data_IF_524422566353
#
_entry.id   IF_524422566353
#
_cell.length_a   1.000
_cell.length_b   1.000
_cell.length_c   1.000
_cell.angle_alpha   90.00
_cell.angle_beta   90.00
_cell.angle_gamma   90.00
#
_symmetry.space_group_name_H-M   'P 1'
#
loop_
_entity.id
_entity.type
_entity.pdbx_description
1 polymer ?
#
# COMPACT_ATOMS: atom_id res chain seq x y z
N UNK A 1 -39.08 -37.19 74.26
CA UNK A 1 -38.39 -37.03 72.81
C UNK A 1 -38.81 -35.90 72.39
N UNK A 2 -38.57 -34.42 72.67
CA UNK A 2 -38.39 -33.21 72.52
C UNK A 2 -38.12 -32.87 70.97
N UNK A 3 -38.19 -32.21 70.17
CA UNK A 3 -38.00 -32.03 69.11
C UNK A 3 -36.93 -30.79 69.04
N UNK A 4 -35.41 -31.04 68.51
CA UNK A 4 -34.52 -30.06 67.88
C UNK A 4 -35.33 -28.92 67.27
N UNK A 5 -35.09 -27.70 67.79
CA UNK A 5 -35.48 -26.59 67.41
C UNK A 5 -34.08 -26.29 66.76
N UNK A 6 -33.94 -26.29 65.23
CA UNK A 6 -32.68 -25.48 64.93
C UNK A 6 -33.20 -24.33 64.77
N UNK A 7 -32.02 -23.35 65.47
CA UNK A 7 -31.92 -21.79 65.34
C UNK A 7 -31.11 -21.55 63.99
N UNK A 8 -31.96 -21.14 63.14
CA UNK A 8 -31.22 -20.50 62.00
C UNK A 8 -30.75 -19.08 62.35
N UNK A 9 -29.46 -19.22 62.03
CA UNK A 9 -28.76 -18.01 62.30
C UNK A 9 -29.07 -16.82 61.73
N UNK A 10 -29.20 -15.70 62.17
CA UNK A 10 -29.65 -14.28 61.49
C UNK A 10 -29.50 -14.17 60.47
N UNK A 11 -28.03 -14.36 60.36
CA UNK A 11 -27.15 -13.83 59.16
C UNK A 11 -27.72 -14.39 57.79
N UNK A 12 -28.03 -15.60 57.78
CA UNK A 12 -28.54 -16.27 56.57
C UNK A 12 -30.12 -15.63 55.76
N UNK A 13 -30.83 -14.77 56.79
CA UNK A 13 -31.94 -14.10 55.99
C UNK A 13 -31.63 -12.56 55.50
N UNK A 14 -30.44 -12.30 55.95
CA UNK A 14 -30.33 -10.82 55.77
C UNK A 14 -29.76 -10.48 54.28
N UNK A 15 -28.43 -12.30 54.15
CA UNK A 15 -27.52 -12.61 53.17
C UNK A 15 -28.49 -12.79 52.16
N UNK A 16 -29.75 -13.29 52.02
CA UNK A 16 -30.81 -13.56 51.34
C UNK A 16 -31.37 -12.78 50.65
N UNK A 17 -31.78 -11.84 51.37
CA UNK A 17 -32.43 -10.31 51.26
C UNK A 17 -31.64 -9.82 50.65
N UNK A 18 -30.63 -9.58 50.55
CA UNK A 18 -29.26 -8.86 49.62
C UNK A 18 -29.17 -9.53 48.73
N UNK A 19 -29.19 -10.88 48.44
CA UNK A 19 -29.10 -10.91 46.80
C UNK A 19 -30.08 -10.93 46.28
N UNK A 20 -31.54 -11.40 46.33
CA UNK A 20 -33.11 -11.33 45.96
C UNK A 20 -32.99 -9.34 45.44
N UNK A 21 -32.65 -8.38 46.26
CA UNK A 21 -32.54 -6.84 46.27
C UNK A 21 -31.62 -6.93 45.13
N UNK A 22 -30.20 -7.21 45.06
CA UNK A 22 -29.45 -7.29 43.75
C UNK A 22 -29.41 -7.81 42.98
N UNK A 23 -30.27 -9.33 42.77
CA UNK A 23 -30.92 -9.55 41.83
C UNK A 23 -31.86 -9.04 41.20
N UNK A 24 -32.94 -8.39 41.41
CA UNK A 24 -34.03 -7.44 41.28
C UNK A 24 -33.59 -5.67 40.55
N UNK A 25 -32.36 -5.51 40.88
CA UNK A 25 -31.76 -4.28 40.33
C UNK A 25 -31.32 -4.89 39.30
N UNK A 26 -30.57 -6.02 38.84
CA UNK A 26 -29.72 -6.39 38.00
C UNK A 26 -30.60 -6.36 36.63
N UNK A 27 -32.12 -7.23 36.82
CA UNK A 27 -33.10 -7.59 36.13
C UNK A 27 -33.60 -6.16 35.92
N UNK A 28 -34.13 -5.59 36.50
CA UNK A 28 -34.33 -4.23 35.85
C UNK A 28 -33.64 -3.26 35.56
N UNK A 29 -32.19 -3.22 35.80
CA UNK A 29 -31.00 -2.58 34.80
C UNK A 29 -31.00 -3.41 33.21
N UNK A 30 -30.96 -4.58 33.16
CA UNK A 30 -31.48 -5.56 32.13
C UNK A 30 -32.20 -5.43 30.96
N UNK A 31 -33.55 -5.34 32.10
CA UNK A 31 -34.74 -4.95 31.31
C UNK A 31 -34.97 -3.72 30.78
N UNK A 32 -34.59 -2.76 31.58
CA UNK A 32 -34.08 -0.96 31.02
C UNK A 32 -33.30 -1.55 29.91
N UNK A 33 -32.03 -1.72 29.95
CA UNK A 33 -31.09 -1.82 28.62
C UNK A 33 -31.67 -2.40 27.81
N UNK A 34 -32.07 -3.43 27.61
CA UNK A 34 -32.79 -4.19 26.77
C UNK A 34 -33.51 -3.19 25.89
N UNK A 35 -34.47 -2.52 26.84
CA UNK A 35 -35.76 -1.73 25.77
C UNK A 35 -35.24 -0.05 25.20
N UNK A 36 -33.75 0.32 26.22
CA UNK A 36 -33.19 1.36 25.35
C UNK A 36 -33.01 1.03 24.16
N UNK A 37 -32.27 -0.17 24.14
CA UNK A 37 -31.59 -0.73 22.94
C UNK A 37 -32.88 -0.89 21.96
N UNK A 38 -33.71 -1.67 21.97
CA UNK A 38 -34.98 -1.84 21.22
C UNK A 38 -35.56 -0.17 20.73
N UNK A 39 -35.67 0.78 21.82
CA UNK A 39 -36.05 2.37 21.21
C UNK A 39 -34.88 2.82 20.28
N UNK A 40 -33.62 2.55 21.14
CA UNK A 40 -32.52 3.28 19.63
C UNK A 40 -32.71 2.74 18.53
N UNK A 41 -32.87 1.12 18.25
CA UNK A 41 -33.06 0.10 17.03
C UNK A 41 -33.95 1.08 16.51
N UNK A 42 -35.03 0.67 16.74
CA UNK A 42 -36.72 1.21 16.41
C UNK A 42 -36.68 2.42 15.70
N UNK A 43 -36.06 3.45 16.92
CA UNK A 43 -36.21 5.11 15.88
C UNK A 43 -35.02 5.23 15.12
N UNK A 44 -34.23 4.61 14.98
CA UNK A 44 -32.68 4.41 14.04
C UNK A 44 -33.66 3.76 12.37
N UNK A 45 -33.57 2.89 12.49
CA UNK A 45 -34.36 2.19 10.88
C UNK A 45 -35.76 3.26 10.91
N UNK A 46 -36.41 3.51 11.26
CA UNK A 46 -37.74 4.88 10.79
C UNK A 46 -36.77 5.94 10.57
N UNK A 47 -36.04 6.43 11.35
CA UNK A 47 -35.12 7.86 10.76
C UNK A 47 -34.20 7.29 9.15
N UNK A 48 -33.44 6.33 9.06
CA UNK A 48 -32.81 5.94 7.91
C UNK A 48 -33.91 5.36 6.90
N UNK A 49 -34.87 4.95 7.30
CA UNK A 49 -36.04 5.32 6.18
C UNK A 49 -36.27 6.36 5.30
N UNK A 50 -35.73 7.01 6.29
CA UNK A 50 -36.56 8.36 5.53
C UNK A 50 -35.26 9.68 5.59
N UNK A 51 -34.23 9.10 5.24
CA UNK A 51 -33.30 9.98 4.83
C UNK A 51 -33.41 10.97 3.91
N UNK A 52 -34.17 9.95 2.74
CA UNK A 52 -33.77 10.66 1.25
C UNK A 52 -34.71 12.14 1.67
N UNK A 53 -35.84 12.68 2.48
CA UNK A 53 -36.71 14.11 3.01
C UNK A 53 -35.00 14.71 3.68
N UNK A 54 -34.49 14.05 3.99
CA UNK A 54 -33.07 14.94 4.43
C UNK A 54 -32.18 15.47 3.92
N UNK A 55 -31.74 14.71 2.52
CA UNK A 55 -30.93 14.98 1.77
C UNK A 55 -30.14 16.21 1.89
N UNK A 56 -30.81 17.19 1.67
CA UNK A 56 -30.76 18.58 1.25
C UNK A 56 -29.69 19.16 3.09
N UNK A 57 -30.32 19.01 4.01
CA UNK A 57 -29.45 19.34 5.36
C UNK A 57 -27.99 18.23 5.42
N UNK A 58 -27.79 17.39 4.99
CA UNK A 58 -26.89 15.73 5.67
C UNK A 58 -26.23 16.07 4.61
N UNK A 59 -26.29 16.57 2.83
CA UNK A 59 -25.04 17.26 2.29
C UNK A 59 -24.57 18.62 2.78
N UNK A 60 -25.52 19.50 3.17
CA UNK A 60 -25.08 20.98 3.52
C UNK A 60 -23.48 20.51 4.65
N UNK A 61 -24.67 19.87 6.04
CA UNK A 61 -23.48 18.90 6.87
C UNK A 61 -22.38 18.29 6.50
N UNK A 62 -22.20 17.55 5.38
CA UNK A 62 -20.99 16.85 5.19
C UNK A 62 -20.17 17.91 4.32
N UNK A 63 -20.96 19.01 3.62
CA UNK A 63 -20.23 19.84 2.94
C UNK A 63 -19.20 20.85 3.88
N UNK A 64 -19.79 21.05 4.94
CA UNK A 64 -18.99 21.66 6.28
C UNK A 64 -17.50 21.17 6.33
N UNK A 65 -17.49 19.84 6.43
CA UNK A 65 -16.80 19.15 7.46
C UNK A 65 -15.29 18.71 6.00
N UNK A 66 -15.64 18.27 4.82
CA UNK A 66 -14.63 18.12 3.99
C UNK A 66 -13.95 19.36 2.90
N UNK A 67 -13.34 19.33 2.56
CA UNK A 67 -12.38 20.49 1.64
C UNK A 67 -13.11 20.26 0.29
N UNK A 68 -14.39 19.40 0.22
CA UNK A 68 -14.82 19.10 -1.27
C UNK A 68 -16.20 19.69 -1.11
N UNK A 69 -16.74 20.23 -2.46
CA UNK A 69 -18.09 19.75 -2.90
C UNK A 69 -18.99 18.76 -2.72
N UNK A 70 -19.60 17.83 -2.29
CA UNK A 70 -20.06 16.80 -2.32
C UNK A 70 -21.58 17.02 -2.33
N UNK A 71 -21.89 16.39 -3.94
CA UNK A 71 -23.29 16.53 -4.14
C UNK A 71 -23.45 14.52 -5.05
N UNK A 72 -24.85 14.03 -4.23
CA UNK A 72 -25.41 13.07 -4.95
C UNK A 72 -26.40 13.56 -5.10
N UNK A 73 -27.13 12.07 -5.99
CA UNK A 73 -28.01 12.38 -6.70
C UNK A 73 -29.44 11.85 -5.71
N UNK A 74 -29.03 11.03 -4.87
CA UNK A 74 -29.90 10.38 -3.89
C UNK A 74 -29.00 10.32 -2.71
N UNK A 75 -29.71 10.58 -1.41
CA UNK A 75 -28.90 9.92 0.11
C UNK A 75 -30.00 8.68 0.61
N UNK A 76 -29.66 7.55 1.21
CA UNK A 76 -30.80 7.02 1.25
C UNK A 76 -29.85 6.40 3.15
N UNK A 77 -30.95 5.91 3.65
CA UNK A 77 -30.00 5.33 5.04
C UNK A 77 -30.31 3.69 5.02
N UNK A 78 -29.17 3.41 5.60
CA UNK A 78 -29.17 1.87 6.10
C UNK A 78 -28.99 1.37 7.63
N UNK A 79 -29.32 0.66 7.85
CA UNK A 79 -28.96 0.41 8.87
C UNK A 79 -28.58 -1.23 9.80
N UNK A 80 -27.28 -1.42 9.85
CA UNK A 80 -26.39 -2.43 9.97
C UNK A 80 -26.04 -2.97 11.50
N UNK A 81 -26.51 -3.62 11.81
CA UNK A 81 -26.23 -4.17 13.55
C UNK A 81 -27.20 -2.80 14.46
N UNK A 82 -26.05 -1.81 14.90
CA UNK A 82 -26.38 -0.96 15.78
C UNK A 82 -25.82 0.14 14.90
N UNK A 83 -25.23 0.37 14.31
CA UNK A 83 -24.34 0.93 13.07
C UNK A 83 -25.64 1.98 11.89
N UNK A 84 -25.87 3.34 12.07
CA UNK A 84 -26.56 3.89 10.76
C UNK A 84 -25.12 3.85 9.83
N UNK A 85 -25.85 3.81 8.26
CA UNK A 85 -25.00 3.74 7.14
C UNK A 85 -26.13 4.92 6.66
N UNK A 86 -24.86 5.95 6.03
CA UNK A 86 -25.63 6.67 4.62
C UNK A 86 -24.96 6.25 3.05
N UNK A 87 -25.86 5.81 2.78
CA UNK A 87 -25.53 5.02 1.23
C UNK A 87 -25.90 6.76 0.09
N UNK A 88 -24.76 6.82 -0.78
CA UNK A 88 -24.82 8.30 -1.39
C UNK A 88 -24.63 7.81 -2.62
N UNK A 89 -25.46 7.86 -3.58
CA UNK A 89 -25.37 7.47 -4.90
C UNK A 89 -25.43 8.76 -5.90
N UNK A 90 -24.56 8.25 -6.46
CA UNK A 90 -24.23 8.84 -8.07
C UNK A 90 -23.13 10.12 -7.59
N UNK A 91 -22.43 9.80 -7.13
CA UNK A 91 -21.53 11.17 -6.07
C UNK A 91 -20.70 11.36 -7.06
N UNK A 92 -20.72 12.96 -6.44
CA UNK A 92 -19.47 14.15 -7.47
C UNK A 92 -19.03 14.68 -6.53
N UNK A 93 -17.58 14.69 -6.05
CA UNK A 93 -16.26 15.33 -5.63
C UNK A 93 -16.01 16.36 -6.18
N UNK A 94 -16.43 17.72 -5.55
CA UNK A 94 -16.01 18.72 -6.71
C UNK A 94 -14.58 19.32 -5.78
N UNK A 95 -13.64 19.09 -6.17
CA UNK A 95 -12.46 20.23 -5.34
C UNK A 95 -12.47 21.36 -5.28
N UNK A 96 -12.04 21.86 -4.42
CA UNK A 96 -12.46 23.78 -3.78
C UNK A 96 -11.86 24.59 -4.98
N UNK A 97 -10.76 24.25 -5.66
CA UNK A 97 -10.07 24.42 -6.90
C UNK A 97 -10.88 24.73 -8.16
N UNK A 98 -11.50 25.13 -8.83
CA UNK A 98 -12.47 24.85 -10.19
C UNK A 98 -11.58 24.50 -11.55
N UNK A 99 -10.51 24.53 -11.19
CA UNK A 99 -9.16 23.75 -12.26
C UNK A 99 -9.14 22.53 -12.72
N UNK A 100 -9.49 21.70 -10.91
CA UNK A 100 -9.36 20.61 -11.39
C UNK A 100 -10.62 20.01 -11.57
N UNK A 101 -10.70 18.91 -12.22
CA UNK A 101 -11.57 17.72 -12.91
C UNK A 101 -12.55 17.40 -11.17
N UNK A 102 -14.07 16.86 -11.22
CA UNK A 102 -14.35 16.78 -10.05
C UNK A 102 -14.08 15.14 -10.37
N UNK A 103 -14.37 14.17 -8.87
CA UNK A 103 -14.36 13.03 -8.98
C UNK A 103 -15.82 12.51 -9.25
N UNK A 104 -15.91 11.13 -9.93
CA UNK A 104 -17.30 10.56 -9.81
C UNK A 104 -17.08 8.75 -9.47
N UNK A 105 -17.97 8.64 -8.87
CA UNK A 105 -18.37 7.58 -8.26
C UNK A 105 -19.76 6.91 -8.11
N UNK A 106 -19.97 5.44 -8.37
CA UNK A 106 -21.33 5.18 -8.06
C UNK A 106 -21.87 5.37 -6.89
N UNK A 107 -21.29 4.65 -5.76
CA UNK A 107 -21.72 4.70 -4.67
C UNK A 107 -20.76 5.06 -3.57
N UNK A 108 -21.43 5.99 -2.54
CA UNK A 108 -20.04 5.87 -1.27
C UNK A 108 -20.87 5.62 -0.04
N UNK A 109 -20.54 4.60 0.98
CA UNK A 109 -21.05 4.43 2.13
C UNK A 109 -20.39 5.03 3.24
N UNK A 110 -21.06 6.05 4.21
CA UNK A 110 -20.52 6.36 5.45
C UNK A 110 -20.77 5.76 6.51
N UNK A 111 -20.51 4.80 7.45
CA UNK A 111 -20.78 4.34 8.62
C UNK A 111 -20.95 5.90 9.73
N UNK A 112 -21.60 6.01 10.57
CA UNK A 112 -21.84 6.73 11.54
C UNK A 112 -21.81 6.37 12.78
N UNK A 113 -20.51 6.57 13.76
CA UNK A 113 -20.66 6.53 15.52
C UNK A 113 -21.36 7.70 15.62
N UNK A 114 -22.86 7.09 16.27
CA UNK A 114 -24.04 7.76 17.04
C UNK A 114 -23.06 7.90 18.63
N UNK A 115 -22.41 7.36 18.88
CA UNK A 115 -22.26 7.80 20.41
C UNK A 115 -20.95 8.87 20.46
N UNK A 116 -20.38 8.92 19.73
CA UNK A 116 -19.49 10.08 19.66
C UNK A 116 -19.81 11.29 18.71
N UNK A 117 -21.18 10.68 17.78
CA UNK A 117 -21.55 12.02 17.50
C UNK A 117 -22.51 12.57 18.37
N UNK A 118 -23.00 11.97 19.47
CA UNK A 118 -23.27 12.61 20.32
C UNK A 118 -23.09 13.39 21.30
N UNK A 119 -21.62 13.06 21.74
CA UNK A 119 -20.79 13.04 22.66
C UNK A 119 -19.88 14.57 22.12
N UNK A 120 -19.53 14.59 20.92
CA UNK A 120 -19.03 15.77 20.90
C UNK A 120 -19.54 16.84 19.69
N UNK A 121 -20.93 16.92 19.13
CA UNK A 121 -22.10 17.17 18.73
C UNK A 121 -21.78 17.69 17.51
N UNK A 122 -21.42 16.78 16.85
CA UNK A 122 -20.94 16.64 15.20
C UNK A 122 -20.44 15.43 14.66
N UNK A 123 -20.70 14.89 13.48
CA UNK A 123 -21.13 13.83 12.86
C UNK A 123 -19.80 12.94 12.75
N UNK A 124 -19.68 12.09 13.31
CA UNK A 124 -17.84 11.50 13.53
C UNK A 124 -18.33 10.10 12.98
N UNK A 125 -17.36 10.00 11.44
CA UNK A 125 -17.11 8.78 10.84
C UNK A 125 -16.31 7.73 10.81
N UNK A 126 -16.87 6.52 11.19
CA UNK A 126 -16.05 5.39 11.49
C UNK A 126 -15.21 4.84 9.96
N UNK A 127 -16.41 4.51 9.16
CA UNK A 127 -16.03 3.80 7.66
C UNK A 127 -16.57 4.52 6.90
N UNK A 128 -15.71 4.25 5.52
CA UNK A 128 -15.83 5.02 4.66
C UNK A 128 -15.69 3.83 3.30
N UNK A 129 -16.62 3.55 2.75
CA UNK A 129 -16.63 2.56 1.60
C UNK A 129 -17.13 3.69 0.19
N UNK A 130 -15.86 3.21 -0.86
CA UNK A 130 -16.45 4.17 -2.05
C UNK A 130 -16.39 2.99 -3.22
N UNK A 131 -17.29 2.67 -4.11
CA UNK A 131 -17.24 1.89 -4.97
C UNK A 131 -17.30 2.70 -6.73
N UNK A 132 -16.42 1.87 -7.08
CA UNK A 132 -16.88 2.88 -8.59
C UNK A 132 -16.23 3.67 -9.27
N UNK A 133 -14.96 4.47 -8.40
CA UNK A 133 -14.43 5.39 -8.12
C UNK A 133 -13.20 5.40 -9.86
N UNK A 134 -13.39 6.42 -10.21
CA UNK A 134 -12.62 6.74 -11.30
C UNK A 134 -11.24 7.76 -10.84
N UNK A 135 -10.20 7.07 -10.74
CA UNK A 135 -8.97 7.59 -10.12
C UNK A 135 -7.75 8.06 -11.22
N UNK A 136 -7.20 9.00 -11.26
CA UNK A 136 -6.57 9.77 -12.41
C UNK A 136 -5.01 10.16 -11.53
N UNK A 137 -4.28 9.73 -11.83
CA UNK A 137 -2.50 9.60 -11.43
C UNK A 137 -1.85 10.14 -12.47
N UNK A 138 -0.78 10.99 -11.78
CA UNK A 138 0.48 10.80 -12.94
C UNK A 138 1.59 10.89 -12.24
N UNK A 139 2.72 9.71 -12.96
CA UNK A 139 4.07 9.89 -12.85
C UNK A 139 4.78 10.61 -13.65
N UNK A 140 5.16 11.30 -12.36
CA UNK A 140 6.47 12.44 -13.26
C UNK A 140 7.90 11.58 -13.64
N UNK A 141 8.44 12.43 -14.54
CA UNK A 141 9.65 11.99 -15.18
C UNK A 141 11.01 12.09 -13.80
N UNK A 142 10.62 12.46 -12.51
CA UNK A 142 11.52 12.21 -11.32
C UNK A 142 10.99 11.03 -10.56
N UNK A 143 9.64 10.14 -11.22
CA UNK A 143 9.57 9.36 -9.97
C UNK A 143 8.26 9.56 -9.15
N UNK A 144 7.86 10.88 -9.01
CA UNK A 144 7.06 11.64 -7.80
C UNK A 144 5.58 11.16 -8.76
N UNK A 145 4.59 10.26 -7.65
CA UNK A 145 3.25 10.16 -8.39
C UNK A 145 2.44 11.30 -7.40
N UNK A 146 1.34 11.74 -8.47
CA UNK A 146 0.75 12.87 -8.18
C UNK A 146 -0.94 12.16 -8.41
N UNK A 147 -1.80 12.68 -7.59
CA UNK A 147 -3.17 12.12 -7.80
C UNK A 147 -4.16 13.35 -8.30
N UNK A 148 -4.77 13.21 -9.20
CA UNK A 148 -5.22 14.56 -9.68
C UNK A 148 -6.52 14.65 -9.12
N UNK A 149 -6.75 15.62 -8.83
CA UNK A 149 -7.58 16.54 -7.62
C UNK A 149 -7.44 16.20 -6.10
N UNK A 150 -6.02 15.56 -5.44
CA UNK A 150 -5.61 15.59 -4.58
C UNK A 150 -4.13 16.05 -4.79
N UNK A 151 -3.60 17.63 -4.24
CA UNK A 151 -2.22 18.23 -4.33
C UNK A 151 -1.86 17.55 -2.75
N UNK A 152 -0.69 16.71 -2.95
CA UNK A 152 -0.22 16.24 -1.72
C UNK A 152 0.57 16.99 -1.59
N UNK A 153 1.06 18.44 -1.67
CA UNK A 153 1.94 19.40 -1.19
C UNK A 153 1.37 20.14 -0.27
N UNK A 154 0.67 19.91 0.95
CA UNK A 154 0.38 20.94 2.25
C UNK A 154 -0.34 21.85 1.62
N UNK A 155 -1.45 22.11 2.52
CA UNK A 155 -2.87 23.08 2.16
C UNK A 155 -3.60 22.11 2.91
N UNK A 156 -5.23 23.04 2.78
CA UNK A 156 -6.47 22.18 3.90
C UNK A 156 -7.03 21.10 3.12
N UNK A 157 -6.18 20.55 2.18
CA UNK A 157 -7.17 19.27 1.50
C UNK A 157 -5.88 18.17 2.33
N UNK A 158 -4.38 18.28 2.16
CA UNK A 158 -3.33 17.46 2.88
C UNK A 158 -3.80 17.35 4.39
N UNK A 159 -3.93 18.18 5.19
CA UNK A 159 -4.00 18.46 6.64
C UNK A 159 -5.44 17.50 6.55
N UNK A 160 -6.39 17.89 6.35
CA UNK A 160 -7.80 17.13 6.35
C UNK A 160 -7.56 15.87 6.11
N UNK A 161 -7.30 15.34 4.80
CA UNK A 161 -6.90 13.92 4.40
C UNK A 161 -5.71 13.12 6.10
N UNK A 162 -5.04 13.72 5.99
CA UNK A 162 -4.24 13.28 7.09
C UNK A 162 -5.09 12.90 8.48
N UNK A 163 -5.52 13.99 8.89
CA UNK A 163 -6.21 13.84 9.91
C UNK A 163 -7.87 13.18 9.69
N UNK A 164 -8.18 12.61 8.51
CA UNK A 164 -9.07 12.05 8.18
C UNK A 164 -8.64 10.51 8.21
N UNK A 165 -7.53 10.55 7.93
CA UNK A 165 -6.57 9.01 7.49
C UNK A 165 -6.52 8.44 9.17
N UNK A 166 -6.27 9.50 10.16
CA UNK A 166 -5.53 9.14 11.24
C UNK A 166 -7.15 8.88 12.28
N UNK A 167 -8.78 9.25 11.68
CA UNK A 167 -9.12 8.82 12.70
C UNK A 167 -10.43 7.75 12.02
N UNK A 168 -10.61 7.74 10.92
CA UNK A 168 -11.61 6.59 10.58
C UNK A 168 -10.68 5.24 10.87
N UNK A 169 -11.43 4.12 11.43
CA UNK A 169 -11.56 2.86 11.48
C UNK A 169 -11.00 2.09 9.96
N UNK A 170 -11.66 2.12 8.82
CA UNK A 170 -12.16 1.34 7.76
C UNK A 170 -12.24 2.41 6.58
N UNK A 171 -11.25 2.37 5.91
CA UNK A 171 -11.50 2.97 4.32
C UNK A 171 -11.04 1.98 3.46
N UNK A 172 -12.64 1.76 2.37
CA UNK A 172 -12.22 0.68 1.70
C UNK A 172 -12.94 1.34 0.40
N UNK A 173 -12.13 0.91 -0.74
CA UNK A 173 -12.04 1.42 -2.24
C UNK A 173 -12.04 -0.10 -3.39
N UNK A 174 -13.44 -0.38 -3.43
CA UNK A 174 -13.85 -1.93 -4.38
C UNK A 174 -14.29 -1.68 -6.06
N UNK A 175 -13.73 -2.10 -6.58
CA UNK A 175 -13.83 -1.85 -8.52
C UNK A 175 -13.79 -0.17 -8.77
N UNK A 176 -12.46 0.10 -8.10
CA UNK A 176 -11.74 1.48 -8.60
C UNK A 176 -10.83 1.27 -9.83
N UNK A 177 -11.08 2.29 -10.58
CA UNK A 177 -9.90 2.28 -11.81
C UNK A 177 -8.63 3.63 -11.97
N UNK A 178 -7.84 3.02 -11.22
CA UNK A 178 -6.76 3.97 -11.81
C UNK A 178 -6.36 4.29 -13.07
N UNK A 179 -6.36 5.23 -13.91
CA UNK A 179 -5.71 6.00 -15.16
C UNK A 179 -4.20 6.65 -14.68
N UNK A 180 -3.37 5.78 -14.89
CA UNK A 180 -1.94 6.50 -14.53
C UNK A 180 -1.57 7.01 -15.81
N UNK A 181 -1.16 8.11 -15.74
CA UNK A 181 -0.89 8.83 -17.11
C UNK A 181 1.21 8.72 -16.62
N UNK A 182 1.95 7.87 -17.20
CA UNK A 182 3.17 8.03 -17.56
C UNK A 182 4.47 9.05 -18.12
N UNK A 183 5.57 8.65 -18.02
CA UNK A 183 6.47 9.92 -18.38
C UNK A 183 6.40 9.59 -20.00
N UNK A 184 6.18 10.66 -20.88
CA UNK A 184 6.11 10.10 -22.55
C UNK A 184 4.91 10.33 -22.98
N UNK A 185 3.60 10.74 -21.90
CA UNK A 185 2.32 10.37 -21.89
C UNK A 185 1.35 9.25 -22.45
N UNK A 186 2.08 8.29 -22.07
CA UNK A 186 1.32 7.04 -22.43
C UNK A 186 0.41 7.23 -20.75
N UNK A 187 -0.83 6.18 -21.51
CA UNK A 187 -1.66 6.37 -20.13
C UNK A 187 -2.11 4.92 -20.29
N UNK A 188 -2.22 4.29 -18.55
CA UNK A 188 -2.46 2.88 -18.25
C UNK A 188 -3.53 2.71 -17.24
N UNK A 189 -4.50 2.22 -17.67
CA UNK A 189 -5.40 1.76 -17.01
C UNK A 189 -5.43 0.42 -15.72
N UNK A 190 -5.60 0.80 -14.54
CA UNK A 190 -5.42 -0.41 -13.46
C UNK A 190 -6.68 -0.65 -12.70
N UNK A 191 -7.32 -1.89 -12.46
CA UNK A 191 -7.94 -1.98 -11.40
C UNK A 191 -7.50 -1.74 -10.40
N UNK A 192 -8.12 -0.97 -9.16
CA UNK A 192 -7.59 -0.54 -7.79
C UNK A 192 -8.31 -1.26 -6.92
N UNK A 193 -8.14 -2.05 -5.71
CA UNK A 193 -8.60 -1.77 -4.74
C UNK A 193 -7.99 -1.63 -3.63
N UNK A 194 -8.41 -0.73 -2.61
CA UNK A 194 -7.99 -0.62 -1.14
C UNK A 194 -8.18 -0.55 0.26
N UNK A 195 -7.78 -1.25 1.08
CA UNK A 195 -8.30 -1.28 2.38
C UNK A 195 -7.27 -0.72 3.35
N UNK A 196 -7.86 0.04 4.08
CA UNK A 196 -7.04 0.73 5.47
C UNK A 196 -7.98 0.67 6.43
N UNK A 197 -7.27 -0.21 7.05
CA UNK A 197 -8.08 -0.37 8.37
C UNK A 197 -7.02 0.25 9.93
N UNK A 198 -7.96 0.45 10.81
CA UNK A 198 -7.64 1.08 11.83
C UNK A 198 -8.11 0.21 13.27
N UNK A 199 -7.49 -0.41 13.76
CA UNK A 199 -7.52 -0.79 15.68
C UNK A 199 -6.72 -0.32 16.55
N UNK A 200 -7.33 0.36 17.21
CA UNK A 200 -6.69 1.08 18.56
C UNK A 200 -5.43 2.36 17.65
N UNK A 201 -4.42 1.92 17.77
CA UNK A 201 -3.01 2.48 17.24
C UNK A 201 -2.55 1.68 16.00
N UNK A 202 -2.84 0.39 16.08
CA UNK A 202 -2.58 -0.54 14.99
C UNK A 202 -2.95 0.22 13.68
N UNK A 203 -2.33 0.07 12.66
CA UNK A 203 -3.06 -0.11 11.17
C UNK A 203 -2.61 -0.94 10.20
N UNK A 204 -3.79 -1.42 9.55
CA UNK A 204 -3.17 -2.31 8.34
C UNK A 204 -3.40 -1.77 7.10
N UNK A 205 -2.67 -2.11 6.06
CA UNK A 205 -3.11 -1.63 4.62
C UNK A 205 -2.85 -2.93 3.74
N UNK A 206 -3.91 -2.83 2.96
CA UNK A 206 -4.12 -3.97 1.81
C UNK A 206 -4.30 -2.58 0.33
N UNK A 207 -3.60 -2.84 -0.49
CA UNK A 207 -3.83 -2.36 -1.74
C UNK A 207 -2.96 -3.24 -3.00
N UNK A 208 -3.96 -3.75 -3.90
CA UNK A 208 -4.36 -4.34 -5.21
C UNK A 208 -4.17 -3.06 -6.51
N UNK A 209 -3.10 -3.06 -6.94
CA UNK A 209 -3.39 -2.78 -8.38
C UNK A 209 -3.20 -3.53 -10.00
N UNK A 210 -4.20 -3.88 -10.57
CA UNK A 210 -4.06 -4.85 -11.97
C UNK A 210 -4.24 -4.46 -13.08
N UNK A 211 -3.61 -4.53 -13.63
CA UNK A 211 -3.58 -3.73 -15.15
C UNK A 211 -3.85 -5.05 -16.20
N UNK A 212 -4.80 -4.69 -17.09
CA UNK A 212 -5.37 -5.90 -18.15
C UNK A 212 -4.40 -6.12 -19.06
N UNK A 213 -2.88 -5.77 -19.21
CA UNK A 213 -1.85 -6.58 -19.81
C UNK A 213 -0.72 -7.01 -18.63
N UNK A 214 -1.62 -7.93 -17.62
CA UNK A 214 -0.83 -8.58 -17.03
C UNK A 214 0.34 -8.59 -16.16
N UNK A 215 0.45 -6.83 -15.82
CA UNK A 215 0.99 -6.11 -14.52
C UNK A 215 0.07 -6.17 -13.06
N UNK A 216 0.50 -6.65 -12.12
CA UNK A 216 -0.11 -6.90 -10.51
C UNK A 216 0.80 -5.91 -9.55
N UNK A 217 0.39 -5.03 -8.70
CA UNK A 217 1.32 -4.99 -7.24
C UNK A 217 0.50 -5.17 -6.31
N UNK A 218 0.46 -5.72 -5.08
CA UNK A 218 -0.19 -5.69 -4.12
C UNK A 218 1.28 -5.19 -2.33
N UNK A 219 0.49 -4.41 -1.99
CA UNK A 219 1.25 -3.82 -1.33
C UNK A 219 0.71 -4.39 0.35
N UNK A 220 1.37 -4.81 0.99
CA UNK A 220 0.28 -5.04 2.43
C UNK A 220 1.48 -4.40 3.45
N UNK A 221 0.85 -3.81 4.24
CA UNK A 221 1.34 -3.16 5.81
C UNK A 221 0.69 -2.91 6.65
N UNK A 222 1.91 -3.51 7.61
CA UNK A 222 0.95 -3.43 9.34
C UNK A 222 2.20 -2.06 10.23
N UNK A 223 0.82 -1.42 10.59
CA UNK A 223 1.92 -0.25 11.44
C UNK A 223 1.57 0.04 12.57
N UNK A 224 2.18 1.25 13.66
CA UNK A 224 1.51 1.25 15.08
C UNK A 224 2.50 2.56 14.94
N UNK A 225 1.72 3.41 15.67
CA UNK A 225 1.63 4.97 15.63
C UNK A 225 0.99 6.20 14.58
N UNK A 226 1.90 7.20 14.40
CA UNK A 226 1.45 8.26 13.36
C UNK A 226 2.31 7.66 11.93
N UNK A 227 1.86 7.22 10.79
CA UNK A 227 2.40 6.84 9.65
C UNK A 227 3.19 8.34 9.34
N UNK A 228 2.55 9.58 9.52
CA UNK A 228 3.17 10.83 8.85
C UNK A 228 4.31 11.70 9.63
N UNK A 229 4.47 10.47 10.57
CA UNK A 229 5.56 11.24 11.85
C UNK A 229 6.66 9.54 12.10
N UNK A 230 7.85 9.62 11.51
CA UNK A 230 8.24 8.57 11.15
C UNK A 230 9.51 8.50 12.23
N UNK A 231 9.51 9.29 13.58
CA UNK A 231 9.83 9.24 14.56
C UNK A 231 8.96 8.43 15.81
N UNK A 232 7.39 8.67 15.62
CA UNK A 232 6.40 7.97 15.93
C UNK A 232 5.89 6.55 15.37
N UNK A 233 6.46 6.65 14.44
CA UNK A 233 5.74 5.16 13.59
C UNK A 233 6.88 3.98 13.60
N UNK A 234 6.42 2.82 13.81
CA UNK A 234 7.04 1.51 13.23
C UNK A 234 5.61 0.60 12.80
N UNK A 235 6.57 0.19 11.74
CA UNK A 235 5.64 -0.75 10.73
C UNK A 235 6.65 -1.68 9.83
N UNK A 236 6.12 -2.75 9.03
CA UNK A 236 6.31 -3.64 8.50
C UNK A 236 5.58 -3.83 7.28
N UNK A 237 6.43 -3.40 5.89
CA UNK A 237 5.64 -3.46 4.59
C UNK A 237 6.29 -4.59 3.60
N UNK A 238 4.98 -5.27 2.81
CA UNK A 238 5.58 -5.91 1.83
C UNK A 238 4.96 -5.84 0.76
N UNK A 239 5.78 -5.51 -0.41
CA UNK A 239 5.47 -5.32 -1.65
C UNK A 239 5.59 -6.44 -2.49
N UNK A 240 4.89 -6.93 -3.68
CA UNK A 240 5.45 -7.66 -4.82
C UNK A 240 4.40 -6.85 -6.07
N UNK A 241 5.48 -6.83 -6.73
CA UNK A 241 5.13 -6.25 -8.53
C UNK A 241 5.45 -7.98 -9.44
N UNK A 242 4.80 -8.18 -9.76
CA UNK A 242 5.08 -8.77 -10.99
C UNK A 242 4.40 -8.41 -12.30
N UNK A 243 5.15 -8.35 -13.45
CA UNK A 243 4.81 -7.59 -14.65
C UNK A 243 5.69 -8.75 -15.47
N UNK A 244 4.83 -8.66 -16.96
CA UNK A 244 5.37 -9.55 -18.28
C UNK A 244 5.15 -8.39 -19.26
N UNK A 245 5.12 -7.05 -18.58
CA UNK A 245 5.55 -5.90 -19.67
C UNK A 245 6.37 -4.78 -19.04
N UNK A 246 7.74 -5.36 -18.98
CA UNK A 246 8.87 -4.14 -18.29
C UNK A 246 8.42 -2.98 -19.51
N UNK A 247 8.09 -2.65 -20.54
CA UNK A 247 8.17 -1.36 -21.06
C UNK A 247 7.65 -0.58 -20.32
N UNK A 248 6.80 -0.69 -19.15
CA UNK A 248 6.00 0.18 -18.17
C UNK A 248 7.20 1.24 -17.28
N UNK A 249 7.70 -0.09 -16.67
CA UNK A 249 9.37 0.09 -15.87
C UNK A 249 10.37 0.88 -16.46
N UNK A 250 10.30 0.89 -18.20
CA UNK A 250 11.08 1.47 -18.90
C UNK A 250 11.23 3.44 -18.60
N UNK A 251 9.80 3.38 -18.86
CA UNK A 251 9.26 5.27 -18.85
C UNK A 251 9.57 5.61 -17.39
N UNK A 252 9.38 4.87 -16.62
CA UNK A 252 9.51 5.31 -14.90
C UNK A 252 11.53 5.42 -14.50
N UNK A 253 12.05 4.36 -15.48
CA UNK A 253 13.56 4.53 -14.95
C UNK A 253 14.37 4.99 -16.32
N UNK A 254 13.80 5.38 -17.09
CA UNK A 254 14.33 6.15 -18.44
C UNK A 254 15.26 6.87 -18.12
N UNK A 255 15.05 8.05 -16.98
CA UNK A 255 16.03 9.46 -16.85
C UNK A 255 17.34 8.72 -15.77
N UNK A 256 17.24 7.87 -15.26
CA UNK A 256 18.47 7.11 -14.37
C UNK A 256 19.18 5.66 -14.95
N UNK A 257 18.50 5.19 -16.41
CA UNK A 257 19.30 4.12 -16.87
C UNK A 257 19.26 4.63 -18.25
N UNK A 258 20.07 5.47 -18.89
CA UNK A 258 19.99 6.17 -20.39
C UNK A 258 20.35 4.93 -21.28
N UNK A 259 19.23 4.87 -21.78
CA UNK A 259 18.75 4.34 -23.48
C UNK A 259 19.17 2.76 -22.94
N UNK A 260 19.35 2.15 -21.79
CA UNK A 260 19.40 0.76 -20.94
C UNK A 260 17.53 -0.04 -21.43
N UNK A 261 16.90 -0.83 -21.27
CA UNK A 261 15.72 -1.14 -20.78
C UNK A 261 15.51 -2.91 -20.67
N UNK A 262 14.59 -3.49 -20.79
CA UNK A 262 14.65 -4.57 -20.35
C UNK A 262 12.91 -5.18 -21.41
N UNK A 263 12.85 -5.95 -21.65
CA UNK A 263 11.56 -6.50 -22.15
C UNK A 263 11.55 -8.39 -20.95
N UNK A 264 10.40 -8.78 -21.14
CA UNK A 264 10.09 -10.40 -20.26
C UNK A 264 9.52 -10.13 -19.30
N UNK A 265 9.37 -11.20 -18.47
CA UNK A 265 8.51 -11.72 -16.77
C UNK A 265 9.02 -11.26 -15.70
N UNK A 266 9.39 -10.42 -14.71
CA UNK A 266 9.34 -9.67 -14.01
C UNK A 266 8.50 -10.07 -12.59
N UNK A 267 9.14 -10.69 -11.71
CA UNK A 267 8.20 -10.52 -10.16
C UNK A 267 9.68 -10.19 -8.96
N UNK A 268 9.23 -8.94 -8.41
CA UNK A 268 9.85 -7.97 -7.49
C UNK A 268 9.20 -8.32 -6.32
N UNK A 269 9.37 -8.88 -5.24
CA UNK A 269 9.28 -8.57 -3.87
C UNK A 269 9.97 -8.11 -3.10
N UNK A 270 9.90 -6.95 -2.31
CA UNK A 270 10.08 -6.25 -1.52
C UNK A 270 9.49 -6.59 0.44
N UNK A 271 10.44 -6.26 1.24
CA UNK A 271 10.22 -6.23 2.87
C UNK A 271 11.08 -4.88 3.29
N UNK A 272 9.94 -4.09 3.27
CA UNK A 272 10.10 -2.54 4.30
C UNK A 272 9.74 -2.54 6.02
N UNK A 273 11.00 -2.62 6.80
CA UNK A 273 10.66 -2.49 7.67
C UNK A 273 11.00 -0.70 8.24
N UNK A 274 9.96 0.00 9.14
CA UNK A 274 10.40 0.99 9.25
C UNK A 274 10.25 0.84 11.25
N UNK A 275 11.62 1.73 11.95
CA UNK A 275 11.50 1.66 13.31
C UNK A 275 11.67 3.00 13.96
N UNK A 276 11.06 3.85 14.03
CA UNK A 276 11.30 5.36 14.61
C UNK A 276 12.01 5.82 13.96
N UNK A 277 12.02 6.38 12.75
CA UNK A 277 12.87 6.88 11.60
C UNK A 277 14.57 5.85 11.26
N UNK A 278 14.37 4.73 11.77
CA UNK A 278 15.27 3.57 11.02
C UNK A 278 14.55 3.02 9.61
N UNK A 279 14.97 2.71 8.52
CA UNK A 279 14.51 2.00 7.54
C UNK A 279 15.17 0.85 7.24
N UNK A 280 14.58 -0.12 7.51
CA UNK A 280 15.59 -1.52 6.59
C UNK A 280 14.36 -1.86 5.10
N UNK A 281 14.96 -2.47 4.25
CA UNK A 281 14.59 -2.66 3.11
C UNK A 281 15.32 -4.08 2.54
N UNK A 282 14.59 -4.72 2.28
CA UNK A 282 15.29 -6.08 1.92
C UNK A 282 14.19 -5.95 0.23
N UNK A 283 14.66 -7.07 -1.02
CA UNK A 283 14.25 -7.53 -2.14
C UNK A 283 14.64 -8.71 -2.56
N UNK A 284 13.68 -8.92 -3.10
CA UNK A 284 14.03 -10.38 -4.16
C UNK A 284 13.48 -10.23 -5.72
N UNK A 285 14.23 -10.08 -6.46
CA UNK A 285 14.07 -10.15 -8.27
C UNK A 285 14.18 -11.72 -8.98
N UNK A 286 12.99 -11.84 -9.47
CA UNK A 286 13.20 -13.16 -9.96
C UNK A 286 12.58 -12.61 -11.47
N UNK A 287 13.35 -13.06 -12.65
CA UNK A 287 13.03 -12.67 -13.91
C UNK A 287 13.16 -13.88 -14.83
N UNK A 288 12.17 -14.25 -15.77
CA UNK A 288 12.47 -15.01 -16.88
C UNK A 288 12.22 -14.58 -18.25
N UNK A 289 12.38 -14.91 -19.23
CA UNK A 289 12.99 -14.63 -20.69
C UNK A 289 13.08 -13.06 -20.60
N UNK A 290 14.10 -12.90 -20.09
CA UNK A 290 14.57 -11.14 -20.31
C UNK A 290 15.66 -11.04 -21.21
N UNK A 291 15.16 -10.02 -21.95
CA UNK A 291 16.09 -8.89 -23.11
C UNK A 291 16.27 -7.72 -22.63
N UNK A 292 17.63 -7.34 -22.28
CA UNK A 292 18.15 -6.24 -21.96
C UNK A 292 18.90 -5.89 -22.89
N UNK A 293 18.48 -4.44 -23.45
CA UNK A 293 18.69 -3.72 -24.53
C UNK A 293 19.20 -2.69 -24.20
N UNK A 294 20.59 -2.60 -25.09
CA UNK A 294 20.80 -0.85 -25.23
C UNK A 294 21.02 -0.62 -26.08
N UNK A 295 19.90 0.85 -27.32
CA UNK A 295 19.90 1.56 -28.10
C UNK A 295 21.10 1.94 -28.45
N UNK A 296 21.86 2.69 -27.24
CA UNK A 296 22.83 3.41 -27.77
C UNK A 296 24.27 3.08 -27.56
N UNK A 297 24.08 1.61 -27.57
CA UNK A 297 25.60 0.85 -27.93
C UNK A 297 25.28 -0.32 -28.86
N UNK A 298 23.98 -0.46 -29.34
CA UNK A 298 23.34 -1.47 -30.07
C UNK A 298 24.11 -2.64 -29.75
N UNK A 299 23.02 -3.10 -28.11
CA UNK A 299 23.50 -3.81 -27.43
C UNK A 299 22.13 -4.64 -26.54
N UNK A 300 22.07 -5.53 -27.06
CA UNK A 300 21.18 -6.83 -26.40
C UNK A 300 21.55 -8.05 -25.95
N UNK A 301 21.09 -8.24 -24.28
CA UNK A 301 21.69 -9.52 -23.67
C UNK A 301 20.39 -10.49 -23.05
N UNK A 302 19.46 -11.18 -23.64
CA UNK A 302 18.87 -12.43 -23.50
C UNK A 302 19.41 -13.24 -22.19
N UNK A 303 18.53 -13.33 -21.44
CA UNK A 303 18.48 -13.50 -20.15
C UNK A 303 17.12 -14.73 -19.73
N UNK A 304 17.43 -15.90 -19.89
CA UNK A 304 16.46 -16.64 -19.83
C UNK A 304 16.06 -17.02 -17.83
N UNK A 305 16.94 -16.84 -17.32
CA UNK A 305 16.48 -16.78 -15.87
C UNK A 305 17.44 -15.80 -15.26
N UNK A 306 17.09 -15.05 -13.95
CA UNK A 306 17.42 -14.01 -13.29
C UNK A 306 16.97 -13.98 -11.73
N UNK A 307 17.91 -13.99 -10.95
CA UNK A 307 17.54 -14.10 -9.43
C UNK A 307 18.39 -13.31 -8.82
N UNK A 308 17.67 -12.50 -7.80
CA UNK A 308 18.81 -11.89 -7.03
C UNK A 308 17.93 -11.38 -6.07
N UNK A 309 18.88 -12.07 -4.48
CA UNK A 309 18.50 -11.46 -3.45
C UNK A 309 19.26 -10.46 -2.50
N UNK A 310 18.59 -9.06 -1.93
CA UNK A 310 19.60 -7.93 -1.90
C UNK A 310 19.00 -7.45 -0.49
N UNK A 311 19.83 -6.67 0.14
CA UNK A 311 19.81 -5.76 1.19
C UNK A 311 19.82 -3.66 0.37
N UNK A 312 18.77 -3.11 0.98
CA UNK A 312 19.18 -1.97 0.84
C UNK A 312 19.50 -1.07 2.14
N UNK A 313 20.37 -0.41 2.05
CA UNK A 313 20.97 0.50 2.95
C UNK A 313 21.35 2.03 3.16
N UNK A 314 20.27 2.39 3.38
CA UNK A 314 20.77 4.23 2.99
C UNK A 314 21.50 5.08 4.10
N UNK A 315 22.59 5.67 3.45
CA UNK A 315 23.30 6.80 4.34
C UNK A 315 22.98 7.87 3.88
N UNK A 316 23.94 8.86 4.53
CA UNK A 316 23.68 10.21 4.77
C UNK A 316 23.68 10.87 3.11
N UNK A 317 24.90 10.62 2.05
CA UNK A 317 25.42 10.36 0.97
C UNK A 317 25.61 9.88 -0.08
N UNK A 318 25.50 8.42 0.59
CA UNK A 318 25.66 7.12 0.06
C UNK A 318 24.50 5.95 -0.07
N UNK A 319 24.27 5.21 -1.13
CA UNK A 319 23.12 4.00 -0.59
C UNK A 319 24.01 3.12 -1.11
N UNK A 320 23.86 1.72 -0.50
CA UNK A 320 24.68 0.34 -0.45
C UNK A 320 23.09 -0.75 -1.09
N UNK A 321 23.90 -1.09 -2.09
CA UNK A 321 23.03 -2.45 -2.18
C UNK A 321 23.58 -4.06 -2.14
N UNK A 322 23.58 -4.56 -1.19
CA UNK A 322 24.15 -5.96 -0.63
C UNK A 322 23.16 -6.97 -1.14
N UNK A 323 23.44 -7.54 -2.42
CA UNK A 323 22.98 -8.55 -3.34
C UNK A 323 24.27 -10.09 -2.86
N UNK A 324 23.15 -11.17 -2.56
CA UNK A 324 23.38 -12.64 -2.16
C UNK A 324 23.00 -13.39 -3.48
N UNK A 325 23.53 -14.56 -4.14
CA UNK A 325 22.82 -15.27 -4.73
C UNK A 325 22.63 -15.22 -6.02
N UNK A 326 23.01 -13.31 -6.87
CA UNK A 326 22.81 -13.57 -8.29
C UNK A 326 22.96 -14.71 -9.13
N UNK A 327 21.97 -15.01 -10.19
CA UNK A 327 22.25 -15.81 -11.01
C UNK A 327 21.74 -15.49 -12.03
N UNK A 328 22.29 -15.70 -13.35
CA UNK A 328 22.20 -15.56 -15.01
C UNK A 328 22.16 -16.31 -15.75
N UNK A 329 20.71 -16.83 -16.24
CA UNK A 329 21.11 -18.41 -17.09
C UNK A 329 20.96 -17.89 -18.29
N UNK A 330 22.01 -18.06 -19.10
CA UNK A 330 21.61 -17.44 -20.59
C UNK A 330 22.29 -18.97 -21.59
N UNK A 331 21.72 -19.42 -22.79
CA UNK A 331 22.12 -20.43 -23.88
C UNK A 331 22.75 -21.49 -22.65
N UNK A 332 21.98 -21.92 -22.07
CA UNK A 332 22.44 -23.33 -21.03
C UNK A 332 23.75 -22.79 -20.09
N UNK A 333 24.19 -21.76 -19.79
CA UNK A 333 25.22 -21.26 -18.90
C UNK A 333 24.98 -20.64 -17.68
N UNK A 334 24.99 -20.74 -17.09
CA UNK A 334 24.85 -20.24 -15.72
C UNK A 334 25.78 -19.44 -14.40
N UNK A 335 25.72 -18.17 -14.70
CA UNK A 335 26.67 -17.15 -14.01
C UNK A 335 26.00 -17.18 -12.57
N UNK A 336 26.90 -17.89 -11.07
CA UNK A 336 26.34 -17.61 -10.33
C UNK A 336 27.45 -16.97 -9.72
N UNK A 337 27.21 -15.61 -8.65
CA UNK A 337 27.82 -14.75 -8.15
C UNK A 337 27.39 -14.48 -6.68
N UNK A 338 27.84 -15.25 -5.45
CA UNK A 338 27.28 -15.54 -4.55
C UNK A 338 27.35 -14.60 -3.78
N UNK A 339 27.83 -12.83 -3.94
CA UNK A 339 28.03 -11.79 -2.92
C UNK A 339 28.19 -10.53 -4.19
N UNK A 340 27.54 -9.69 -3.79
CA UNK A 340 28.00 -8.56 -4.31
C UNK A 340 27.40 -7.32 -3.57
N UNK A 341 28.15 -6.03 -3.80
CA UNK A 341 27.81 -4.79 -3.10
C UNK A 341 28.10 -4.05 -4.42
N UNK A 342 26.51 -3.30 -4.29
CA UNK A 342 26.67 -1.83 -4.84
C UNK A 342 26.40 -0.48 -4.38
N UNK A 343 27.70 0.54 -4.74
CA UNK A 343 27.56 1.27 -4.05
C UNK A 343 27.38 2.71 -4.80
N UNK A 344 27.07 3.55 -4.21
CA UNK A 344 26.00 4.54 -5.14
C UNK A 344 26.50 6.12 -4.58
N UNK A 345 26.91 6.92 -4.97
CA UNK A 345 27.40 8.54 -3.74
C UNK A 345 27.25 9.11 -5.28
N UNK A 346 26.43 10.28 -5.36
CA UNK A 346 26.65 11.11 -6.54
C UNK A 346 25.91 10.78 -7.87
N UNK A 347 27.12 10.82 -8.96
CA UNK A 347 27.05 10.26 -9.97
C UNK A 347 27.70 8.73 -10.26
N UNK A 348 28.57 8.37 -9.15
CA UNK A 348 29.41 7.19 -9.06
C UNK A 348 28.86 6.02 -8.84
N UNK A 349 29.14 5.06 -9.30
CA UNK A 349 28.79 3.77 -9.11
C UNK A 349 30.18 2.72 -8.77
N UNK A 350 30.07 2.11 -7.62
CA UNK A 350 30.68 0.94 -7.26
C UNK A 350 30.25 -0.60 -6.93
N UNK A 351 30.76 -1.22 -7.93
CA UNK A 351 30.07 -2.78 -7.87
C UNK A 351 30.96 -3.57 -7.53
N UNK A 352 31.50 -4.28 -6.36
CA UNK A 352 31.82 -5.16 -5.85
C UNK A 352 31.54 -6.80 -5.61
N UNK A 353 32.17 -7.57 -6.39
CA UNK A 353 31.53 -9.17 -6.72
C UNK A 353 32.88 -10.23 -6.16
N UNK A 354 32.11 -10.81 -5.00
CA UNK A 354 33.29 -12.28 -5.01
C UNK A 354 33.16 -13.12 -5.91
N UNK A 355 33.98 -14.00 -5.83
CA UNK A 355 34.36 -15.43 -6.21
C UNK A 355 33.25 -15.70 -7.12
N UNK A 356 33.93 -14.35 -8.55
CA UNK A 356 32.98 -14.51 -9.72
C UNK A 356 33.58 -15.79 -11.15
N UNK A 357 32.82 -16.57 -11.30
CA UNK A 357 33.36 -17.34 -12.14
C UNK A 357 33.71 -17.35 -12.96
N UNK A 358 35.04 -17.29 -13.81
CA UNK A 358 35.32 -16.80 -14.82
C UNK A 358 34.77 -17.47 -16.79
N UNK A 359 34.46 -19.33 -16.57
CA UNK A 359 33.98 -19.24 -18.11
C UNK A 359 32.51 -18.66 -18.30
N UNK A 360 31.56 -19.20 -17.06
CA UNK A 360 30.30 -18.56 -16.81
C UNK A 360 30.05 -16.82 -17.84
N UNK A 361 30.80 -16.14 -16.82
CA UNK A 361 31.10 -14.31 -16.90
C UNK A 361 31.91 -13.50 -18.32
N UNK A 362 32.47 -15.20 -19.31
CA UNK A 362 33.23 -14.84 -20.11
C UNK A 362 32.13 -14.92 -21.60
N UNK A 363 31.84 -16.28 -21.04
CA UNK A 363 30.30 -16.50 -22.34
C UNK A 363 29.19 -15.40 -22.09
N UNK A 364 29.27 -15.04 -21.49
CA UNK A 364 27.94 -14.23 -20.91
C UNK A 364 28.42 -12.63 -21.65
N UNK A 365 29.76 -12.82 -21.71
CA UNK A 365 30.11 -11.39 -22.01
C UNK A 365 29.84 -11.39 -23.76
N UNK A 366 30.66 -12.79 -24.38
CA UNK A 366 30.93 -13.13 -25.98
C UNK A 366 29.32 -12.84 -26.37
N UNK A 367 28.53 -13.38 -25.86
CA UNK A 367 26.82 -13.51 -26.40
C UNK A 367 26.47 -12.34 -26.41
N UNK A 368 26.69 -11.27 -25.39
CA UNK A 368 26.11 -9.88 -25.22
C UNK A 368 27.10 -9.00 -25.94
N UNK A 369 28.22 -9.20 -26.37
CA UNK A 369 28.92 -8.16 -27.20
C UNK A 369 28.83 -7.74 -28.79
N UNK A 370 28.48 -6.73 -29.61
CA UNK A 370 28.04 -6.24 -30.32
C UNK A 370 29.36 -6.64 -31.53
N UNK A 371 30.81 -6.58 -30.66
CA UNK A 371 31.94 -7.38 -31.86
C UNK A 371 32.13 -8.24 -31.36
N UNK A 372 30.85 -9.39 -31.17
CA UNK A 372 30.89 -11.18 -31.07
C UNK A 372 32.05 -11.49 -31.45
N UNK A 373 32.57 -11.69 -32.94
CA UNK A 373 33.68 -12.40 -33.03
C UNK A 373 35.42 -11.81 -32.65
N UNK A 374 35.52 -10.37 -32.47
CA UNK A 374 36.48 -10.40 -31.87
C UNK A 374 36.69 -10.44 -30.39
N UNK A 375 35.76 -10.22 -29.65
CA UNK A 375 35.56 -11.12 -28.43
C UNK A 375 35.65 -12.40 -27.86
N UNK A 376 34.74 -13.11 -29.24
CA UNK A 376 34.89 -14.97 -28.51
C UNK A 376 36.40 -15.19 -28.90
N UNK A 377 37.15 -14.50 -29.97
CA UNK A 377 38.35 -14.95 -30.71
C UNK A 377 39.76 -14.80 -29.00
N UNK A 378 39.45 -13.47 -28.73
CA UNK A 378 39.76 -13.01 -27.71
C UNK A 378 39.63 -14.26 -25.94
N UNK A 379 38.51 -14.01 -25.82
CA UNK A 379 38.14 -15.52 -24.93
C UNK A 379 38.76 -16.83 -24.86
N UNK A 380 38.26 -16.81 -26.47
CA UNK A 380 38.71 -18.54 -27.18
C UNK A 380 40.70 -18.65 -26.39
N UNK A 381 41.36 -17.63 -26.83
CA UNK A 381 42.28 -17.20 -26.65
C UNK A 381 43.29 -17.61 -25.50
N UNK A 382 42.23 -16.29 -24.78
CA UNK A 382 42.49 -16.66 -22.79
C UNK A 382 42.25 -17.92 -22.67
N UNK A 383 41.17 -19.17 -22.89
CA UNK A 383 40.76 -19.78 -21.98
C UNK A 383 40.31 -19.62 -20.37
N UNK A 384 39.66 -18.32 -20.16
CA UNK A 384 39.46 -18.40 -18.94
C UNK A 384 38.73 -19.23 -18.01
N UNK A 385 39.37 -20.39 -16.85
CA UNK A 385 39.29 -20.80 -16.28
C UNK A 385 39.16 -20.72 -14.68
N UNK A 386 38.71 -21.33 -13.55
CA UNK A 386 38.54 -20.88 -12.12
C UNK A 386 37.92 -19.56 -11.73
N UNK A 387 37.74 -18.87 -10.93
CA UNK A 387 37.15 -17.90 -10.37
C UNK A 387 38.00 -16.89 -9.76
N UNK A 388 37.46 -15.84 -10.18
CA UNK A 388 38.16 -14.39 -9.60
C UNK A 388 37.55 -14.01 -7.86
N UNK A 389 38.43 -14.16 -7.16
CA UNK A 389 38.18 -14.06 -5.57
C UNK A 389 37.47 -12.83 -5.29
N UNK A 390 37.91 -11.55 -6.14
CA UNK A 390 37.17 -9.76 -6.04
C UNK A 390 36.97 -9.23 -7.16
N UNK A 391 36.56 -8.99 -8.15
CA UNK A 391 35.77 -7.83 -9.04
C UNK A 391 35.46 -6.84 -8.54
N UNK A 392 36.34 -5.46 -9.10
CA UNK A 392 35.61 -4.75 -8.68
C UNK A 392 34.91 -3.88 -10.19
N UNK A 393 34.46 -3.19 -10.11
CA UNK A 393 33.92 -2.13 -11.34
C UNK A 393 33.50 -1.00 -11.00
N UNK A 394 34.38 0.34 -11.31
CA UNK A 394 33.80 1.36 -11.34
C UNK A 394 33.36 2.23 -12.20
N UNK A 395 31.93 3.17 -12.32
CA UNK A 395 31.66 3.80 -13.13
C UNK A 395 31.34 5.68 -12.18
N UNK A 396 31.82 6.41 -13.34
CA UNK A 396 31.90 7.77 -13.15
C UNK A 396 32.77 8.18 -12.36
N UNK A 397 33.16 9.84 -12.61
CA UNK A 397 34.22 10.40 -11.98
C UNK A 397 34.88 10.25 -10.26
N UNK A 398 35.53 9.25 -10.11
CA UNK A 398 36.24 9.21 -8.78
C UNK A 398 37.38 9.86 -8.36
N UNK A 399 36.84 11.23 -8.30
CA UNK A 399 37.47 12.12 -7.76
C UNK A 399 37.92 11.88 -6.27
#
# INVERSE_FOLDING_TARGET
MAPLVEKRAPGDLLQKTIYQRLNAVLWTLIVTLVVLLAVYVSVGRMLMSNMGAYQAGILQELNTRVPFLIEAERVSGEWHSFTPVLVLSNLRLSPPRGDLRPLTLSEGRIAIDVLDSLRSGSLQMTRVELESLALRGELSEDGRFRLEGIDGSGGEIGEWLREFLLNVELISLRQNTLNLGLPGGERRQMDLSLRLERDGSRRRLDVELASSRGARIHILGEGVGDPFNPELFSGEFYARVSTQDLGAVKQVLSNRLTGTWAEGTVDVQAWLALDRGETSLQGRLLGSDLVVVNEERDWKMPLQQVALEAEFVQGRDRWTVFGTGLKLAQGGVVLGVPRLQLDGWGQALRLRATDVPLAPLANLVVDSSPAQGRVEEIVRMLDPAGSLSSLQLSIGDIG
#
